data_IF_164637387957
#
_entry.id   IF_164637387957
#
_cell.length_a   1.000
_cell.length_b   1.000
_cell.length_c   1.000
_cell.angle_alpha   90.00
_cell.angle_beta   90.00
_cell.angle_gamma   90.00
#
_symmetry.space_group_name_H-M   'P 1'
#
loop_
_entity.id
_entity.type
_entity.pdbx_description
1 polymer ?
#
# COMPACT_ATOMS: atom_id res chain seq x y z
N UNK A 1 -19.42 -16.44 -11.44
CA UNK A 1 -18.35 -16.66 -9.65
C UNK A 1 -19.47 -16.39 -9.20
N UNK A 2 -19.85 -17.11 -8.30
CA UNK A 2 -21.00 -16.70 -6.98
C UNK A 2 -20.22 -15.55 -6.37
N UNK A 3 -20.67 -14.72 -6.09
CA UNK A 3 -20.37 -13.46 -5.38
C UNK A 3 -20.32 -13.99 -3.54
N UNK A 4 -19.22 -14.03 -2.93
CA UNK A 4 -19.34 -14.48 -1.84
C UNK A 4 -19.75 -13.29 -1.07
N UNK A 5 -20.74 -13.70 -0.46
CA UNK A 5 -21.25 -12.54 0.40
C UNK A 5 -20.77 -12.21 1.58
N UNK A 6 -19.69 -10.88 1.30
CA UNK A 6 -19.08 -10.84 2.36
C UNK A 6 -19.44 -9.28 3.12
N UNK A 7 -20.76 -8.95 4.32
CA UNK A 7 -21.44 -8.30 4.69
C UNK A 7 -20.01 -6.78 4.20
N UNK A 8 -19.01 -7.26 5.36
CA UNK A 8 -17.97 -6.22 5.67
C UNK A 8 -17.20 -5.49 4.23
N UNK A 9 -17.10 -6.79 3.66
CA UNK A 9 -16.44 -6.08 1.94
C UNK A 9 -17.52 -5.35 0.88
N UNK A 10 -18.61 -6.17 1.30
CA UNK A 10 -20.09 -5.49 0.41
C UNK A 10 -19.87 -3.89 1.16
N UNK A 11 -19.89 -3.38 1.22
CA UNK A 11 -19.80 -1.80 2.37
C UNK A 11 -19.06 -0.78 0.96
N UNK A 12 -18.06 -1.32 0.27
CA UNK A 12 -17.27 -0.86 -0.43
C UNK A 12 -17.95 -0.93 -2.11
N UNK A 13 -17.48 0.28 -2.61
CA UNK A 13 -17.19 1.78 -2.19
C UNK A 13 -18.12 1.86 -1.02
N UNK A 14 -17.83 2.93 0.29
CA UNK A 14 -18.89 3.35 1.25
C UNK A 14 -19.82 4.19 0.40
N UNK A 15 -21.42 4.56 1.09
CA UNK A 15 -21.96 5.24 0.65
C UNK A 15 -21.61 6.92 1.83
N UNK A 16 -22.01 7.75 0.88
CA UNK A 16 -21.87 9.14 1.64
C UNK A 16 -21.83 8.66 3.27
N UNK A 17 -23.07 8.62 3.41
CA UNK A 17 -23.55 8.13 4.93
C UNK A 17 -23.01 7.56 5.69
N UNK A 18 -22.39 6.45 5.29
CA UNK A 18 -21.60 5.44 5.98
C UNK A 18 -20.02 6.40 6.04
N UNK A 19 -19.87 6.74 5.02
CA UNK A 19 -18.40 7.63 5.05
C UNK A 19 -17.94 8.65 6.19
N UNK A 20 -19.53 9.45 5.94
CA UNK A 20 -19.39 10.59 6.90
C UNK A 20 -19.67 10.30 8.37
N UNK A 21 -20.00 8.83 8.62
CA UNK A 21 -20.69 8.43 10.01
C UNK A 21 -19.40 8.07 10.39
N UNK A 22 -18.79 7.17 9.85
CA UNK A 22 -16.98 6.93 10.24
C UNK A 22 -16.34 8.01 10.25
N UNK A 23 -16.28 8.86 9.62
CA UNK A 23 -15.11 10.22 9.58
C UNK A 23 -15.50 11.01 11.22
N UNK A 24 -16.70 11.09 11.28
CA UNK A 24 -16.85 11.81 12.63
C UNK A 24 -16.85 11.01 13.67
N UNK A 25 -17.32 9.63 13.48
CA UNK A 25 -16.62 9.08 14.60
C UNK A 25 -15.17 9.29 15.10
N UNK A 26 -14.42 9.10 13.46
CA UNK A 26 -12.55 8.82 13.72
C UNK A 26 -12.05 10.30 14.16
N UNK A 27 -13.39 11.31 13.97
CA UNK A 27 -12.56 13.05 14.37
C UNK A 27 -12.64 12.85 15.36
N UNK A 28 -14.18 12.55 16.42
CA UNK A 28 -14.32 12.82 17.49
C UNK A 28 -13.57 12.12 18.56
N UNK A 29 -12.89 10.87 17.80
CA UNK A 29 -12.16 10.10 18.77
C UNK A 29 -10.79 10.92 19.00
N UNK A 30 -10.54 11.56 17.66
CA UNK A 30 -8.89 11.98 17.87
C UNK A 30 -8.77 13.46 18.74
N UNK A 31 -9.96 14.00 18.61
CA UNK A 31 -9.91 15.41 18.85
C UNK A 31 -9.89 15.09 20.58
N UNK A 32 -10.39 13.78 21.33
CA UNK A 32 -10.42 13.66 22.31
C UNK A 32 -9.13 12.79 23.06
N UNK A 33 -8.37 12.21 22.31
CA UNK A 33 -7.30 11.63 22.57
C UNK A 33 -6.39 12.50 22.26
N UNK A 34 -6.11 13.40 21.48
CA UNK A 34 -5.08 14.42 20.94
C UNK A 34 -5.81 15.98 21.46
N UNK A 35 -4.47 16.90 21.78
CA UNK A 35 -4.22 17.99 21.74
C UNK A 35 -4.68 18.43 20.22
N UNK A 36 -4.85 20.06 19.89
CA UNK A 36 -5.40 20.52 18.91
C UNK A 36 -3.71 20.39 17.84
N UNK A 37 -2.69 20.65 18.62
CA UNK A 37 -1.68 20.27 17.68
C UNK A 37 -1.72 18.70 17.07
N UNK A 38 -1.51 17.42 17.41
CA UNK A 38 -2.14 16.23 17.40
C UNK A 38 -3.01 15.87 16.42
N UNK A 39 -4.08 16.64 17.08
CA UNK A 39 -5.07 16.68 15.81
C UNK A 39 -4.82 16.75 14.59
N UNK A 40 -4.63 18.15 14.54
CA UNK A 40 -4.10 18.59 13.10
C UNK A 40 -3.43 18.31 12.30
N UNK A 41 -2.46 17.35 12.85
CA UNK A 41 -1.33 16.58 12.55
C UNK A 41 -2.07 14.96 11.52
N UNK A 42 -2.84 14.35 12.76
CA UNK A 42 -3.42 13.19 12.17
C UNK A 42 -4.64 13.77 11.47
N UNK A 43 -5.33 14.78 11.15
CA UNK A 43 -6.11 14.81 10.24
C UNK A 43 -5.76 15.54 9.34
N UNK A 44 -4.58 16.42 8.78
CA UNK A 44 -4.31 17.41 8.12
C UNK A 44 -2.94 17.27 7.12
N UNK A 45 -2.35 16.32 7.64
CA UNK A 45 -0.75 15.77 7.23
C UNK A 45 -0.78 15.47 5.86
N UNK A 46 0.15 16.17 5.08
CA UNK A 46 0.34 16.01 3.91
C UNK A 46 1.37 16.34 3.28
N UNK A 47 2.29 15.17 3.04
CA UNK A 47 3.83 14.98 2.47
C UNK A 47 4.00 15.86 1.52
N UNK A 48 4.89 17.21 2.11
CA UNK A 48 5.54 18.04 0.94
C UNK A 48 7.00 17.87 0.12
N UNK A 49 6.85 16.59 -0.88
CA UNK A 49 7.83 16.55 -1.14
C UNK A 49 8.50 16.87 -2.65
N UNK A 50 9.83 17.33 -2.36
CA UNK A 50 10.12 18.04 -3.25
C UNK A 50 10.39 16.94 -4.89
N UNK A 51 10.72 17.81 -6.28
CA UNK A 51 10.64 16.59 -7.26
C UNK A 51 11.84 16.66 -7.87
N UNK A 52 12.77 15.66 -7.75
CA UNK A 52 13.79 15.17 -8.06
C UNK A 52 13.72 13.90 -8.90
N UNK A 53 14.80 13.67 -10.16
CA UNK A 53 14.15 13.04 -10.78
C UNK A 53 15.77 11.83 -10.50
N UNK A 54 15.64 10.19 -10.74
CA UNK A 54 16.53 9.68 -11.06
C UNK A 54 16.59 9.05 -12.36
N UNK A 55 17.63 8.08 -12.40
CA UNK A 55 17.75 7.58 -14.15
C UNK A 55 18.65 6.54 -13.38
N UNK A 56 17.98 4.67 -14.08
CA UNK A 56 18.05 3.70 -13.50
C UNK A 56 18.83 3.33 -15.18
N UNK A 57 19.78 3.20 -15.41
CA UNK A 57 19.94 2.79 -16.91
C UNK A 57 19.35 3.64 -18.04
N UNK A 58 18.29 2.87 -18.88
CA UNK A 58 17.05 3.82 -19.30
C UNK A 58 15.94 4.32 -18.76
N UNK A 59 15.70 3.76 -17.49
CA UNK A 59 14.57 4.69 -17.12
C UNK A 59 14.75 5.68 -15.68
N UNK A 60 13.97 6.39 -16.24
CA UNK A 60 14.07 7.84 -15.10
C UNK A 60 12.79 8.03 -14.38
N UNK A 61 13.01 8.03 -13.09
CA UNK A 61 11.64 8.23 -12.39
C UNK A 61 11.86 9.03 -11.48
N UNK A 62 10.83 9.91 -10.74
CA UNK A 62 10.82 10.81 -9.28
C UNK A 62 11.31 10.14 -8.39
N UNK A 63 12.37 10.92 -7.50
CA UNK A 63 12.51 10.50 -5.97
C UNK A 63 12.68 11.44 -4.87
N UNK A 64 11.34 11.94 -5.32
CA UNK A 64 10.59 13.11 -4.03
C UNK A 64 12.07 13.37 -3.03
N UNK A 65 12.88 14.02 -3.64
CA UNK A 65 14.43 14.45 -2.80
C UNK A 65 14.80 13.74 -1.50
N UNK A 66 14.10 12.39 -1.40
CA UNK A 66 14.77 11.59 -0.07
C UNK A 66 16.06 11.41 -0.49
N UNK A 67 16.86 11.44 0.58
CA UNK A 67 18.15 11.37 1.03
C UNK A 67 19.08 10.22 0.79
N UNK A 68 19.99 10.58 -0.18
CA UNK A 68 20.80 8.81 -0.44
C UNK A 68 21.16 8.46 0.44
N UNK A 69 21.05 6.98 1.33
CA UNK A 69 21.60 6.55 2.13
C UNK A 69 22.34 5.32 2.07
N UNK A 70 23.42 5.05 2.59
CA UNK A 70 23.87 3.38 2.20
C UNK A 70 24.04 2.01 3.64
N UNK A 71 22.76 1.62 3.30
CA UNK A 71 22.63 0.08 4.01
C UNK A 71 22.94 -0.44 3.96
N UNK A 72 24.22 -1.74 4.54
CA UNK A 72 23.79 -3.06 4.07
C UNK A 72 25.14 -2.73 2.75
N UNK A 73 25.54 -1.85 2.08
CA UNK A 73 26.13 -2.19 1.15
C UNK A 73 25.38 -1.50 -0.62
N UNK A 74 24.14 -1.42 -0.14
CA UNK A 74 22.71 -1.07 -0.79
C UNK A 74 22.62 0.24 -0.35
N UNK A 75 22.46 0.76 -1.83
CA UNK A 75 22.10 2.50 -1.44
C UNK A 75 20.37 2.40 -1.23
N UNK A 76 20.38 3.34 -0.38
CA UNK A 76 18.39 3.19 -0.36
C UNK A 76 18.25 5.28 -0.41
N UNK A 77 17.27 5.88 -0.64
CA UNK A 77 16.66 6.75 -0.95
C UNK A 77 15.96 7.08 0.51
N UNK A 78 16.14 7.97 1.71
CA UNK A 78 15.56 8.08 3.03
C UNK A 78 14.51 9.00 2.61
N UNK A 79 12.88 9.31 3.38
CA UNK A 79 12.44 10.25 3.86
C UNK A 79 12.58 10.85 4.95
N UNK A 80 13.31 11.80 5.03
CA UNK A 80 13.45 12.93 6.74
C UNK A 80 12.14 12.66 7.25
N UNK A 81 11.20 13.33 6.71
CA UNK A 81 9.48 13.46 7.11
C UNK A 81 8.99 12.11 7.90
N UNK A 82 9.47 10.94 7.15
CA UNK A 82 8.34 9.88 7.81
C UNK A 82 9.06 8.84 7.36
N UNK A 83 10.51 8.73 7.94
CA UNK A 83 11.13 7.60 7.94
C UNK A 83 11.04 6.14 6.78
N UNK A 84 10.52 6.63 5.66
CA UNK A 84 9.80 5.79 4.62
C UNK A 84 11.42 5.69 4.11
N UNK A 85 11.45 4.43 2.92
CA UNK A 85 12.39 4.83 2.29
C UNK A 85 12.58 3.63 0.68
N UNK A 86 12.81 4.49 -0.35
CA UNK A 86 12.87 3.72 -1.76
C UNK A 86 14.29 2.79 -1.69
N UNK A 87 14.26 1.78 -2.43
CA UNK A 87 14.96 1.46 -3.34
C UNK A 87 15.03 0.64 -4.36
N UNK A 88 15.59 0.20 -5.50
CA UNK A 88 15.73 0.79 -6.87
C UNK A 88 16.75 -0.81 -7.23
N UNK A 89 16.35 -1.92 -8.63
CA UNK A 89 17.35 -2.58 -8.78
C UNK A 89 16.81 -3.18 -10.30
N UNK A 90 17.97 -3.24 -10.94
CA UNK A 90 17.56 -3.87 -11.97
C UNK A 90 18.02 -5.44 -11.94
N UNK A 91 16.91 -6.38 -12.63
CA UNK A 91 16.76 -8.23 -12.29
C UNK A 91 16.60 -8.31 -13.98
N UNK A 92 17.48 -9.55 -14.15
CA UNK A 92 17.19 -10.29 -15.41
C UNK A 92 16.34 -11.27 -15.14
N UNK A 93 15.30 -10.97 -16.20
CA UNK A 93 14.05 -12.24 -15.71
C UNK A 93 14.86 -13.51 -16.52
N UNK A 94 14.02 -14.69 -16.04
CA UNK A 94 14.19 -15.82 -16.33
C UNK A 94 13.36 -16.40 -17.34
N UNK A 95 13.92 -15.64 -18.69
CA UNK A 95 13.64 -15.73 -19.94
C UNK A 95 12.53 -14.85 -20.24
N UNK A 96 12.03 -15.41 -21.47
CA UNK A 96 11.52 -13.61 -22.19
C UNK A 96 10.67 -13.39 -21.53
N UNK A 97 10.50 -11.77 -21.13
CA UNK A 97 8.84 -11.13 -20.47
C UNK A 97 7.91 -11.18 -21.61
N UNK A 98 6.86 -11.84 -20.69
CA UNK A 98 5.45 -12.11 -21.91
C UNK A 98 4.92 -10.83 -21.71
N UNK A 99 3.15 -10.88 -22.44
CA UNK A 99 2.20 -9.66 -22.37
C UNK A 99 2.28 -9.38 -20.66
N UNK A 100 2.39 -8.38 -20.35
CA UNK A 100 1.73 -8.22 -18.98
C UNK A 100 -0.17 -8.22 -18.69
N UNK A 101 -0.53 -8.07 -19.53
CA UNK A 101 -2.27 -8.60 -19.51
C UNK A 101 -2.26 -9.97 -19.48
N UNK A 102 -1.58 -11.05 -20.09
CA UNK A 102 -1.65 -12.07 -20.33
C UNK A 102 -1.36 -12.96 -18.38
N UNK A 103 -0.21 -12.29 -17.87
CA UNK A 103 0.59 -12.72 -16.62
C UNK A 103 -0.17 -12.16 -15.76
N UNK A 104 -1.01 -11.24 -15.42
CA UNK A 104 -1.71 -10.46 -14.31
C UNK A 104 -1.72 -11.91 -13.16
N UNK A 105 -2.43 -12.38 -13.55
CA UNK A 105 -2.67 -13.77 -12.52
C UNK A 105 -1.77 -14.51 -11.94
N UNK A 106 -0.53 -15.06 -12.98
CA UNK A 106 0.73 -15.58 -12.88
C UNK A 106 1.54 -14.25 -11.77
N UNK A 107 1.65 -13.03 -12.10
CA UNK A 107 2.48 -11.77 -11.13
C UNK A 107 1.40 -11.97 -9.65
N UNK A 108 0.06 -11.86 -9.47
CA UNK A 108 -0.40 -12.24 -8.52
C UNK A 108 -0.17 -13.26 -7.27
N UNK A 109 -0.16 -14.76 -8.33
CA UNK A 109 -0.07 -15.27 -7.42
C UNK A 109 1.86 -15.58 -6.54
N UNK A 110 2.34 -15.00 -7.74
CA UNK A 110 3.92 -14.96 -7.05
C UNK A 110 3.99 -13.74 -5.93
N UNK A 111 3.44 -13.17 -6.12
CA UNK A 111 3.95 -11.38 -4.91
C UNK A 111 2.98 -12.15 -4.11
N UNK A 112 2.04 -13.02 -3.92
CA UNK A 112 1.03 -13.78 -2.58
C UNK A 112 1.48 -14.52 -1.86
N UNK A 113 2.39 -15.67 -3.17
CA UNK A 113 3.39 -16.69 -2.27
C UNK A 113 4.28 -16.04 -1.82
N UNK A 114 5.03 -15.04 -2.06
CA UNK A 114 6.17 -14.69 -1.42
C UNK A 114 5.55 -13.93 -0.34
N UNK A 115 5.25 -13.07 0.33
CA UNK A 115 4.83 -12.34 1.39
C UNK A 115 4.35 -13.29 2.37
N UNK A 116 3.45 -14.11 1.70
CA UNK A 116 3.06 -15.56 2.71
C UNK A 116 4.17 -16.00 3.43
N UNK A 117 5.56 -16.14 2.61
CA UNK A 117 6.61 -16.92 3.18
C UNK A 117 7.09 -16.09 4.30
N UNK A 118 6.73 -15.00 3.98
CA UNK A 118 7.40 -13.36 5.15
C UNK A 118 6.49 -13.58 6.34
N UNK A 119 5.35 -14.55 6.13
CA UNK A 119 3.49 -14.44 7.21
C UNK A 119 3.11 -12.89 7.00
N UNK A 120 3.71 -12.57 5.92
CA UNK A 120 2.62 -11.39 5.16
C UNK A 120 1.35 -11.52 4.83
N UNK A 121 0.97 -10.47 3.66
CA UNK A 121 0.16 -10.66 2.75
C UNK A 121 0.05 -9.92 1.67
N UNK A 122 -1.01 -9.86 0.84
CA UNK A 122 -1.13 -8.99 -0.36
C UNK A 122 -2.58 -8.46 -0.04
N UNK A 123 -2.63 -6.56 -0.60
CA UNK A 123 -3.08 -5.88 -0.31
C UNK A 123 -3.84 -5.54 -1.49
N UNK A 124 -3.02 -5.10 -2.77
CA UNK A 124 -3.36 -4.67 -3.88
C UNK A 124 -2.43 -5.21 -5.16
N UNK A 125 -2.47 -5.51 -6.17
CA UNK A 125 -1.93 -5.85 -7.26
C UNK A 125 -2.40 -5.76 -8.96
N UNK A 126 -1.95 -4.99 -9.45
CA UNK A 126 -2.68 -4.02 -10.75
C UNK A 126 -1.42 -4.30 -12.04
N UNK A 127 -2.18 -3.93 -13.27
CA UNK A 127 -1.42 -3.80 -14.22
C UNK A 127 -1.31 -2.24 -14.00
N UNK A 128 0.06 -1.62 -14.19
CA UNK A 128 -0.19 0.08 -14.75
C UNK A 128 0.05 0.22 -16.15
N UNK A 129 -0.16 1.11 -16.89
CA UNK A 129 0.69 1.78 -17.65
C UNK A 129 0.38 3.34 -18.15
N UNK A 130 1.46 3.47 -18.00
CA UNK A 130 1.21 5.53 -17.83
C UNK A 130 1.47 5.73 -19.78
N UNK A 131 1.53 7.45 -19.61
CA UNK A 131 1.10 8.18 -20.61
C UNK A 131 2.69 8.10 -21.76
N UNK A 132 3.54 7.78 -21.08
CA UNK A 132 5.17 7.75 -21.51
C UNK A 132 4.91 6.42 -21.81
N UNK A 133 4.32 5.21 -22.09
CA UNK A 133 4.39 4.09 -22.86
C UNK A 133 5.26 3.15 -21.42
N UNK A 134 5.54 3.64 -20.30
CA UNK A 134 5.82 2.60 -19.46
C UNK A 134 4.86 2.01 -18.80
N UNK A 135 5.36 0.62 -18.57
CA UNK A 135 3.89 -0.34 -18.29
C UNK A 135 4.58 -1.80 -17.34
N UNK A 136 3.89 -2.37 -16.28
CA UNK A 136 4.20 -2.98 -15.73
C UNK A 136 3.17 -3.71 -14.70
N UNK A 137 3.71 -4.46 -13.51
CA UNK A 137 2.71 -4.63 -12.33
C UNK A 137 2.86 -3.63 -10.94
N UNK A 138 2.25 -3.10 -10.77
CA UNK A 138 1.95 -2.94 -9.15
C UNK A 138 1.49 -3.66 -7.68
N UNK A 139 1.92 -3.52 -7.01
CA UNK A 139 1.53 -4.17 -5.41
C UNK A 139 1.62 -3.45 -4.33
N UNK A 140 0.68 -3.60 -3.62
CA UNK A 140 1.27 -3.58 -2.48
C UNK A 140 0.89 -4.69 -1.51
N UNK A 141 1.94 -4.39 -0.45
CA UNK A 141 1.83 -6.16 0.07
C UNK A 141 1.91 -5.48 1.78
N UNK A 142 1.89 -5.88 2.70
CA UNK A 142 1.97 -5.87 4.45
C UNK A 142 2.92 -7.16 4.84
N UNK A 143 3.89 -6.73 5.59
CA UNK A 143 4.54 -7.78 6.64
C UNK A 143 4.58 -7.22 7.84
N UNK A 144 4.35 -8.32 8.92
CA UNK A 144 4.53 -8.19 10.33
C UNK A 144 5.63 -7.42 10.49
N UNK A 145 5.87 -6.88 11.82
CA UNK A 145 7.28 -6.57 12.09
C UNK A 145 7.67 -7.79 12.57
N UNK A 146 8.98 -7.80 13.14
CA UNK A 146 9.62 -8.59 13.79
C UNK A 146 8.97 -8.17 15.61
N UNK A 147 9.37 -10.03 15.95
CA UNK A 147 8.47 -10.09 17.12
C UNK A 147 9.48 -9.16 18.39
N UNK A 148 7.89 -8.74 18.55
CA UNK A 148 7.83 -7.49 20.30
C UNK A 148 8.03 -6.22 19.78
N UNK A 149 8.15 -6.09 18.31
CA UNK A 149 8.09 -4.31 17.69
C UNK A 149 6.67 -3.90 17.50
N UNK A 150 5.97 -5.00 17.45
CA UNK A 150 4.67 -4.24 16.91
C UNK A 150 4.20 -4.16 15.63
N UNK A 151 2.68 -4.14 15.10
CA UNK A 151 2.75 -3.46 14.29
C UNK A 151 2.96 -3.86 12.53
N UNK A 152 2.35 -3.28 11.51
CA UNK A 152 1.96 -3.66 10.23
C UNK A 152 3.58 -3.07 9.23
N UNK A 153 4.34 -3.30 8.70
CA UNK A 153 4.93 -2.74 7.27
C UNK A 153 4.39 -2.81 5.90
N UNK A 154 4.44 -1.83 5.15
CA UNK A 154 3.55 -2.20 3.71
C UNK A 154 4.62 -1.88 2.76
N UNK A 155 5.18 -2.27 2.13
CA UNK A 155 5.73 -2.66 0.67
C UNK A 155 4.96 -2.20 -0.33
N UNK A 156 5.04 -0.80 -0.95
CA UNK A 156 4.57 -0.97 -2.43
C UNK A 156 5.96 -1.16 -3.31
N UNK A 157 5.58 -2.03 -4.12
CA UNK A 157 6.97 -2.85 -5.22
C UNK A 157 6.19 -2.83 -6.54
N UNK A 158 6.78 -2.36 -7.62
CA UNK A 158 6.75 -1.71 -8.77
C UNK A 158 7.63 -2.93 -9.52
N UNK A 159 7.25 -3.75 -10.84
CA UNK A 159 7.58 -4.10 -11.62
C UNK A 159 7.90 -3.62 -12.93
N UNK A 160 8.39 -3.04 -13.49
CA UNK A 160 8.40 -2.38 -15.00
C UNK A 160 9.03 -3.24 -15.53
N UNK A 161 8.61 -3.61 -16.94
CA UNK A 161 9.11 -4.66 -18.00
C UNK A 161 9.68 -3.59 -19.16
N UNK A 162 10.77 -3.97 -19.14
CA UNK A 162 11.44 -3.60 -20.81
C UNK A 162 12.01 -4.90 -21.45
N UNK A 163 10.68 -5.04 -22.63
CA UNK A 163 11.00 -5.56 -23.58
C UNK A 163 12.00 -6.01 -24.30
N UNK A 164 12.70 -4.35 -24.63
CA UNK A 164 13.62 -3.89 -25.99
C UNK A 164 14.91 -5.20 -25.08
N UNK A 165 15.30 -4.44 -24.06
CA UNK A 165 16.43 -5.10 -23.21
C UNK A 165 16.39 -6.84 -22.57
N UNK A 166 14.98 -7.15 -22.79
CA UNK A 166 14.38 -8.45 -22.07
C UNK A 166 15.34 -8.05 -20.24
N UNK A 167 14.26 -7.07 -19.84
CA UNK A 167 14.87 -6.62 -17.93
C UNK A 167 13.70 -6.38 -17.06
N UNK A 168 13.74 -6.65 -16.43
CA UNK A 168 12.76 -5.45 -15.03
C UNK A 168 13.48 -4.99 -14.28
N UNK A 169 12.94 -3.27 -14.17
CA UNK A 169 12.96 -2.95 -13.27
C UNK A 169 12.22 -3.11 -12.25
N UNK A 170 12.72 -2.88 -11.01
CA UNK A 170 12.56 -3.15 -9.69
C UNK A 170 12.09 -1.68 -8.65
N UNK A 171 11.29 -0.89 -8.43
CA UNK A 171 11.30 -0.21 -7.73
C UNK A 171 10.64 -0.14 -6.20
N UNK A 172 10.84 -0.06 -4.96
CA UNK A 172 9.89 -0.67 -4.09
C UNK A 172 10.10 0.50 -2.66
N UNK A 173 9.36 0.87 -2.42
CA UNK A 173 9.22 2.00 -1.42
C UNK A 173 8.83 0.76 0.04
N UNK A 174 9.21 0.97 1.19
CA UNK A 174 8.75 0.76 1.67
C UNK A 174 8.26 2.30 3.09
N UNK A 175 6.60 2.04 3.73
CA UNK A 175 6.63 2.60 4.42
C UNK A 175 6.36 2.02 6.09
N UNK A 176 6.25 2.60 7.00
CA UNK A 176 6.76 2.02 8.68
C UNK A 176 5.51 2.92 9.24
N UNK A 177 4.84 2.07 9.93
CA UNK A 177 3.55 2.81 11.18
C UNK A 177 4.58 3.26 12.18
N UNK A 178 4.94 4.87 12.34
CA UNK A 178 5.13 5.23 13.25
C UNK A 178 4.10 5.97 14.27
N UNK A 179 4.53 5.62 15.61
CA UNK A 179 3.64 5.93 16.56
C UNK A 179 2.58 4.56 17.28
N UNK A 180 1.75 4.97 17.47
CA UNK A 180 0.43 4.40 17.90
C UNK A 180 0.05 3.34 16.98
N UNK A 181 0.74 2.19 16.83
CA UNK A 181 0.50 1.20 15.83
C UNK A 181 -0.99 0.52 16.19
N UNK A 182 -1.81 -0.28 15.44
CA UNK A 182 -2.64 -0.09 15.14
C UNK A 182 -4.15 0.53 15.20
N UNK A 183 -3.83 1.86 15.45
CA UNK A 183 -4.50 3.18 15.61
C UNK A 183 -6.22 3.21 14.64
N UNK A 184 -5.64 2.83 13.36
CA UNK A 184 -6.47 2.95 12.14
C UNK A 184 -7.47 1.59 12.65
N UNK A 185 -7.02 0.77 12.14
CA UNK A 185 -7.71 -0.64 12.68
C UNK A 185 -8.40 -0.45 14.28
N UNK A 186 -8.46 -0.23 15.36
CA UNK A 186 -8.85 -0.09 16.71
C UNK A 186 -9.68 1.11 16.67
N UNK A 187 -10.05 2.01 15.91
CA UNK A 187 -11.04 3.00 15.57
C UNK A 187 -11.90 2.36 14.95
N UNK A 188 -11.70 2.01 13.58
CA UNK A 188 -12.84 1.37 13.09
C UNK A 188 -13.35 0.37 13.06
N UNK A 189 -13.45 -0.42 14.19
CA UNK A 189 -13.77 -1.53 14.96
C UNK A 189 -15.23 -1.11 14.98
N UNK A 190 -16.10 -0.63 16.51
CA UNK A 190 -16.79 0.33 16.37
C UNK A 190 -17.73 0.61 15.29
N UNK A 191 -17.42 1.51 14.36
CA UNK A 191 -18.45 2.51 13.52
C UNK A 191 -18.73 1.12 12.50
N UNK A 192 -17.50 0.11 12.05
CA UNK A 192 -17.89 -0.93 11.26
C UNK A 192 -19.17 -1.98 11.68
N UNK A 193 -19.19 -2.16 12.96
CA UNK A 193 -19.74 -2.91 13.51
C UNK A 193 -21.23 -2.42 13.81
N UNK A 194 -21.63 -0.94 14.08
CA UNK A 194 -22.58 -0.05 13.84
C UNK A 194 -23.75 -0.15 12.42
N UNK A 195 -22.48 -0.12 11.40
CA UNK A 195 -23.03 -0.21 9.77
C UNK A 195 -23.50 -1.21 9.80
N UNK A 196 -22.69 -2.46 10.16
CA UNK A 196 -22.59 -3.54 9.58
C UNK A 196 -23.84 -4.61 10.08
N UNK A 197 -24.28 -3.74 11.61
CA UNK A 197 -24.88 -4.47 12.99
C UNK A 197 -24.46 -6.19 12.93
N UNK A 198 -23.24 -5.92 12.73
CA UNK A 198 -22.78 -7.41 13.14
C UNK A 198 -22.12 -7.14 14.73
N UNK A 199 -21.92 -8.38 15.83
CA UNK A 199 -20.86 -8.28 16.45
C UNK A 199 -19.78 -8.21 16.51
N UNK A 200 -18.75 -8.37 17.74
CA UNK A 200 -17.33 -8.74 17.48
C UNK A 200 -17.02 -10.08 16.35
N UNK A 201 -17.40 -11.00 17.40
CA UNK A 201 -17.39 -12.25 16.90
C UNK A 201 -17.69 -12.09 15.30
N UNK A 202 -18.82 -12.01 15.11
CA UNK A 202 -19.15 -12.25 13.51
C UNK A 202 -18.56 -11.18 12.45
N UNK A 203 -18.27 -10.10 13.23
CA UNK A 203 -17.25 -9.44 12.52
C UNK A 203 -16.21 -9.64 11.92
N UNK A 204 -15.37 -10.72 13.04
CA UNK A 204 -13.83 -10.83 12.81
C UNK A 204 -14.16 -11.82 11.88
N UNK A 205 -14.89 -12.22 11.50
CA UNK A 205 -14.90 -13.81 10.80
C UNK A 205 -14.98 -12.98 9.00
N UNK A 206 -15.61 -11.63 8.56
CA UNK A 206 -15.32 -11.00 7.65
C UNK A 206 -14.42 -10.45 7.42
N UNK A 207 -13.73 -9.53 8.66
CA UNK A 207 -12.94 -8.75 8.49
C UNK A 207 -11.57 -8.68 7.50
N UNK A 208 -11.30 -9.87 7.60
CA UNK A 208 -9.85 -10.44 6.74
C UNK A 208 -10.34 -11.14 5.62
N UNK A 209 -9.70 -10.97 4.12
CA UNK A 209 -10.00 -11.66 3.25
C UNK A 209 -8.17 -11.47 2.42
N UNK A 210 -8.30 -12.43 1.04
CA UNK A 210 -7.52 -12.25 -0.26
C UNK A 210 -8.24 -11.02 -1.22
N UNK A 211 -7.29 -9.64 -1.64
CA UNK A 211 -7.89 -8.79 -2.27
C UNK A 211 -8.80 -10.14 -3.77
N UNK A 212 -8.01 -10.72 -3.75
CA UNK A 212 -8.99 -11.75 -5.22
C UNK A 212 -8.93 -12.70 -5.33
N UNK A 213 -9.00 -13.93 -4.17
CA UNK A 213 -9.41 -15.14 -3.89
C UNK A 213 -10.17 -15.20 -3.09
N UNK A 214 -11.14 -15.05 -2.78
CA UNK A 214 -11.91 -15.56 -1.39
C UNK A 214 -11.74 -16.17 -0.07
N UNK A 215 -11.19 -17.29 -1.07
CA UNK A 215 -11.31 -18.66 0.05
C UNK A 215 -10.10 -18.99 0.17
N UNK A 216 -9.04 -17.47 0.30
CA UNK A 216 -7.61 -17.91 0.31
C UNK A 216 -7.18 -17.65 2.26
N UNK A 217 -6.82 -18.53 2.94
CA UNK A 217 -6.67 -18.00 4.26
C UNK A 217 -5.48 -18.49 4.96
N UNK A 218 -4.08 -18.42 4.01
CA UNK A 218 -2.70 -18.09 4.12
C UNK A 218 -2.33 -16.85 4.82
N UNK A 219 -1.05 -16.64 5.05
CA UNK A 219 -0.52 -15.67 5.38
C UNK A 219 -1.04 -14.43 6.34
N UNK A 220 -0.98 -12.82 6.69
CA UNK A 220 -1.43 -11.95 6.77
C UNK A 220 -1.92 -11.71 5.79
N UNK A 221 -3.76 -11.63 5.55
CA UNK A 221 -4.49 -10.84 4.93
C UNK A 221 -5.07 -9.86 4.99
N UNK A 222 -5.58 -9.28 3.71
CA UNK A 222 -6.00 -7.96 3.66
C UNK A 222 -6.72 -7.73 4.91
N UNK A 223 -7.27 -6.80 5.69
CA UNK A 223 -8.57 -6.34 6.42
C UNK A 223 -9.47 -5.36 6.14
N UNK A 224 -10.22 -5.27 6.37
CA UNK A 224 -11.13 -4.30 5.88
C UNK A 224 -11.07 -2.57 6.12
N UNK A 225 -10.11 -2.73 6.96
CA UNK A 225 -9.51 -1.18 7.40
C UNK A 225 -8.80 -0.23 6.13
N UNK A 226 -7.72 -1.56 5.57
CA UNK A 226 -6.73 -1.68 4.28
C UNK A 226 -7.14 -1.04 3.45
N UNK A 227 -8.83 -0.58 3.16
CA UNK A 227 -9.72 -0.09 2.09
C UNK A 227 -9.30 1.30 1.66
N UNK A 228 -9.72 1.92 0.45
CA UNK A 228 -8.92 3.46 0.42
C UNK A 228 -10.12 4.53 0.42
N UNK A 229 -11.46 4.05 0.95
CA UNK A 229 -12.07 4.63 1.35
C UNK A 229 -11.70 5.42 2.56
N UNK A 230 -10.77 4.90 3.81
CA UNK A 230 -10.31 5.25 4.84
C UNK A 230 -9.04 6.28 4.68
N UNK A 231 -8.71 6.37 3.72
CA UNK A 231 -6.91 6.80 3.22
C UNK A 231 -7.52 8.54 4.28
N UNK A 232 -8.28 9.18 4.03
CA UNK A 232 -8.95 10.54 4.15
C UNK A 232 -8.64 10.87 5.36
N UNK A 233 -9.18 9.87 6.31
CA UNK A 233 -9.11 9.69 7.48
C UNK A 233 -8.07 9.54 8.72
N UNK A 234 -6.80 8.92 7.56
CA UNK A 234 -5.78 8.41 8.76
C UNK A 234 -4.25 8.73 7.41
N UNK A 235 -4.18 10.23 7.63
CA UNK A 235 -3.43 10.95 6.43
C UNK A 235 -2.01 10.12 6.62
N UNK A 236 -1.94 9.78 8.16
CA UNK A 236 0.10 9.87 8.47
C UNK A 236 -0.28 7.94 8.60
N UNK A 237 -1.06 7.33 8.05
CA UNK A 237 -1.07 5.96 7.99
C UNK A 237 -0.21 5.59 6.52
N UNK A 238 0.46 4.19 6.98
CA UNK A 238 1.85 4.25 5.97
C UNK A 238 1.22 3.90 4.16
N UNK A 239 0.12 3.04 4.50
CA UNK A 239 -0.69 2.84 3.38
C UNK A 239 -1.27 3.85 2.42
N UNK A 240 -1.48 5.10 3.77
CA UNK A 240 -2.63 5.84 2.95
C UNK A 240 -1.30 7.04 2.78
N UNK A 241 -0.21 7.05 3.00
CA UNK A 241 1.05 7.77 2.44
C UNK A 241 1.81 6.87 1.25
N UNK A 242 1.31 5.86 1.34
CA UNK A 242 2.00 5.37 -0.25
C UNK A 242 0.57 5.68 -1.25
N UNK A 243 -0.29 5.58 -1.03
CA UNK A 243 -1.11 5.77 -2.01
C UNK A 243 -1.76 6.91 -2.68
N UNK A 244 -1.28 8.11 -1.43
CA UNK A 244 -1.45 9.71 -2.34
C UNK A 244 -0.55 10.32 -2.38
N UNK A 245 0.26 9.81 -2.28
CA UNK A 245 1.30 10.86 -2.85
C UNK A 245 2.62 9.86 -3.40
N UNK A 246 3.52 9.04 -3.15
CA UNK A 246 4.66 8.38 -3.73
C UNK A 246 4.14 7.11 -5.27
N UNK A 247 3.02 6.68 -4.75
CA UNK A 247 2.68 6.15 -5.59
C UNK A 247 2.01 6.32 -7.14
N UNK A 248 0.82 7.70 -6.85
CA UNK A 248 0.86 8.29 -8.23
C UNK A 248 1.96 9.04 -8.68
N UNK A 249 2.51 9.45 -8.06
CA UNK A 249 3.47 10.58 -8.58
C UNK A 249 4.88 9.84 -9.46
N UNK A 250 5.24 8.21 -8.46
CA UNK A 250 5.98 7.19 -9.38
C UNK A 250 5.46 7.08 -10.60
N UNK A 251 3.88 6.74 -10.65
CA UNK A 251 3.50 6.06 -12.14
C UNK A 251 3.25 6.90 -13.15
N UNK A 252 3.65 8.20 -12.27
CA UNK A 252 2.99 9.56 -13.68
C UNK A 252 4.68 9.79 -13.75
N UNK A 253 5.79 9.56 -13.58
CA UNK A 253 6.97 10.14 -13.47
C UNK A 253 8.01 9.03 -14.22
N UNK A 254 7.62 7.90 -14.75
CA UNK A 254 8.28 6.89 -15.31
C UNK A 254 8.31 7.26 -16.68
N UNK A 255 9.90 7.25 -17.38
CA UNK A 255 9.52 7.35 -18.52
C UNK A 255 11.02 6.48 -19.10
N UNK A 256 11.06 6.31 -20.27
CA UNK A 256 12.29 5.41 -21.53
C UNK A 256 12.91 6.95 -21.84
N UNK A 257 14.40 7.12 -21.94
CA UNK A 257 15.24 7.63 -21.94
C UNK A 257 16.37 7.51 -23.26
N UNK A 258 16.39 8.26 -24.05
CA UNK A 258 16.64 7.71 -25.24
C UNK A 258 17.82 7.18 -25.66
#
# INVERSE_FOLDING_TARGET
MAQSNNPVFDLFPLSDQNYQTIKDFVHGMFSQMFDEEGFNLLTNFSPNYPSTTHQLDRLSFETFGWKEEVTEGKTILVCQQTGNYMYFTQVQPNGPLGNIEDELDVYRQWVREQYVAMNGGLVFCEIFNNKNGVGGFESITKIPRPEGAGGVDYAYFLNIQNYQQNVLYQVIIKAHEQGNTGLRDNMMMQPMMQITGLDPEELMKHYFRDPYQPDFTDGLRMNATEMEDFDSMFPLHPLTLIRQTPRPRLLESFRWDA
#
